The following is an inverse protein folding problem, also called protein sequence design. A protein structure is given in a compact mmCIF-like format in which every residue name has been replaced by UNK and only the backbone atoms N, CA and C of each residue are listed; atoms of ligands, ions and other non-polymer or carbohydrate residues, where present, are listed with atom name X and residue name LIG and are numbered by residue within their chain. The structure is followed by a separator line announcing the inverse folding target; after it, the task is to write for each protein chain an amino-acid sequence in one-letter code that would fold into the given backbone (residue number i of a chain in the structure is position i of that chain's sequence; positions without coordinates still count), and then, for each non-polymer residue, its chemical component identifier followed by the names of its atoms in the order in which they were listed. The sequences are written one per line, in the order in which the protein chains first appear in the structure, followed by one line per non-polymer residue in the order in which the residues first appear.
data_IF_113213810650
#
_entry.id   IF_113213810650
#
_cell.length_a   1.000
_cell.length_b   1.000
_cell.length_c   1.000
_cell.angle_alpha   90.00
_cell.angle_beta   90.00
_cell.angle_gamma   90.00
#
_symmetry.space_group_name_H-M   'P 1'
#
loop_
_entity.id
_entity.type
_entity.pdbx_description
1 polymer ?
#
# COMPACT_ATOMS: atom_id res chain seq x y z
N UNK A 1 -7.14 24.54 13.76
CA UNK A 1 -7.33 22.97 13.95
C UNK A 1 -8.49 23.19 14.02
N UNK A 2 -9.24 22.29 12.35
CA UNK A 2 -10.41 21.83 12.49
C UNK A 2 -10.86 20.58 13.26
N UNK A 3 -12.16 21.05 13.63
CA UNK A 3 -13.25 20.18 14.22
C UNK A 3 -13.61 18.81 13.63
N UNK A 4 -13.29 18.09 13.67
CA UNK A 4 -13.76 16.34 13.52
C UNK A 4 -14.72 16.08 13.94
N UNK A 5 -16.02 15.50 13.79
CA UNK A 5 -16.57 14.93 14.24
C UNK A 5 -17.04 12.89 14.15
N UNK A 6 -16.26 11.91 14.98
CA UNK A 6 -15.82 10.75 14.40
C UNK A 6 -16.76 10.40 15.25
N UNK A 7 -17.38 9.31 14.48
CA UNK A 7 -18.36 8.71 15.15
C UNK A 7 -17.61 6.95 15.18
N UNK A 8 -17.71 6.39 16.56
CA UNK A 8 -16.99 5.18 16.94
C UNK A 8 -18.36 4.28 17.49
N UNK A 9 -18.17 3.03 16.64
CA UNK A 9 -18.69 1.68 17.31
C UNK A 9 -18.49 1.30 18.47
N UNK A 10 -19.69 1.60 19.24
CA UNK A 10 -20.24 1.03 20.69
C UNK A 10 -18.74 0.30 21.61
N UNK A 11 -18.59 -1.18 20.74
CA UNK A 11 -17.25 -1.64 21.57
C UNK A 11 -16.13 -0.96 21.38
N UNK A 12 -15.89 -0.38 20.38
CA UNK A 12 -14.34 0.60 20.35
C UNK A 12 -14.08 1.62 21.40
N UNK A 13 -15.49 2.63 21.16
CA UNK A 13 -15.66 3.65 22.03
C UNK A 13 -15.26 3.00 23.67
N UNK A 14 -16.03 2.13 23.88
CA UNK A 14 -16.12 1.47 25.48
C UNK A 14 -14.30 1.46 25.18
N UNK A 15 -13.65 0.53 24.65
CA UNK A 15 -12.09 0.02 24.79
C UNK A 15 -11.13 1.63 24.81
N UNK A 16 -11.58 2.34 23.90
CA UNK A 16 -10.52 3.99 23.94
C UNK A 16 -10.99 4.42 25.57
N UNK A 17 -12.39 4.72 26.21
CA UNK A 17 -12.18 5.28 27.44
C UNK A 17 -11.57 4.34 28.03
N UNK A 18 -11.33 2.98 28.15
CA UNK A 18 -10.39 2.24 28.98
C UNK A 18 -9.24 2.60 28.94
N UNK A 19 -8.82 3.27 27.99
CA UNK A 19 -7.47 3.21 27.57
C UNK A 19 -7.12 4.93 28.12
N UNK A 20 -7.86 5.55 27.93
CA UNK A 20 -7.71 7.20 28.10
C UNK A 20 -7.87 7.27 29.46
N UNK A 21 -8.36 6.41 30.73
CA UNK A 21 -8.13 6.18 31.90
C UNK A 21 -7.29 5.38 32.68
N UNK A 22 -6.94 4.41 31.79
CA UNK A 22 -5.39 4.13 32.50
C UNK A 22 -4.14 4.99 32.11
N UNK A 23 -4.07 5.88 31.13
CA UNK A 23 -3.31 6.73 30.63
C UNK A 23 -3.33 8.33 30.84
N UNK A 24 -4.33 8.39 31.77
CA UNK A 24 -4.91 9.73 32.29
C UNK A 24 -4.66 10.63 31.07
N UNK A 25 -4.79 10.10 30.13
CA UNK A 25 -5.07 11.08 28.86
C UNK A 25 -6.75 11.43 28.54
N UNK A 26 -7.33 12.36 27.31
CA UNK A 26 -8.15 12.28 26.88
C UNK A 26 -8.08 11.57 25.92
N UNK A 27 -9.92 11.18 25.38
CA UNK A 27 -9.75 10.40 24.05
C UNK A 27 -9.17 11.23 22.91
N UNK A 28 -9.55 12.40 22.82
CA UNK A 28 -8.94 13.12 21.57
C UNK A 28 -7.58 13.56 21.26
N UNK A 29 -7.15 12.94 22.29
CA UNK A 29 -5.51 13.13 22.35
C UNK A 29 -4.91 11.53 21.50
N UNK A 30 -5.53 10.61 22.21
CA UNK A 30 -5.31 8.96 22.07
C UNK A 30 -5.47 9.44 20.19
N UNK A 31 -7.06 9.41 20.18
CA UNK A 31 -7.26 9.48 18.13
C UNK A 31 -5.99 10.54 17.94
N UNK A 32 -5.79 11.49 18.32
CA UNK A 32 -4.71 12.59 17.16
C UNK A 32 -3.35 11.54 17.06
N UNK A 33 -2.70 11.34 18.51
CA UNK A 33 -1.66 10.32 18.16
C UNK A 33 -1.72 9.33 17.64
N UNK A 34 -2.73 8.65 17.37
CA UNK A 34 -2.92 6.64 16.51
C UNK A 34 -2.75 7.12 14.94
N UNK A 35 -3.77 8.36 14.85
CA UNK A 35 -3.43 9.42 13.60
C UNK A 35 -2.45 9.82 12.87
N UNK A 36 -1.82 10.60 13.70
CA UNK A 36 -0.68 11.02 13.33
C UNK A 36 0.75 9.79 13.41
N UNK A 37 0.49 9.04 13.82
CA UNK A 37 1.44 7.49 13.73
C UNK A 37 0.79 6.74 12.46
N UNK A 38 -0.08 6.97 12.34
CA UNK A 38 -0.64 5.90 10.97
C UNK A 38 0.01 6.92 9.92
N UNK A 39 -0.03 8.69 9.45
CA UNK A 39 0.28 9.17 9.11
C UNK A 39 1.36 8.91 8.12
N UNK A 40 2.17 9.04 9.32
CA UNK A 40 3.54 9.21 9.17
C UNK A 40 3.96 7.79 8.82
N UNK A 41 3.33 6.75 8.99
CA UNK A 41 3.65 5.30 8.44
C UNK A 41 2.97 5.34 7.37
N UNK A 42 2.52 5.68 6.68
CA UNK A 42 1.80 5.03 5.46
C UNK A 42 1.30 6.82 4.68
N UNK A 43 2.31 7.85 4.89
CA UNK A 43 2.93 9.03 4.50
C UNK A 43 2.54 9.26 2.66
N UNK A 44 1.59 10.18 2.55
CA UNK A 44 0.95 10.60 1.43
C UNK A 44 1.26 9.64 0.19
N UNK A 45 0.16 8.80 0.32
CA UNK A 45 0.17 8.14 -1.40
C UNK A 45 0.04 8.74 -2.47
N UNK A 46 0.39 9.60 -2.46
CA UNK A 46 0.78 11.34 -3.96
C UNK A 46 1.82 10.78 -4.70
N UNK A 47 2.51 9.85 -4.07
CA UNK A 47 3.48 9.13 -5.32
C UNK A 47 2.74 7.85 -6.13
N UNK A 48 1.85 8.70 -7.01
CA UNK A 48 1.47 7.49 -8.20
C UNK A 48 2.31 7.77 -8.87
N UNK A 49 3.36 6.14 -8.34
CA UNK A 49 5.07 5.81 -8.81
C UNK A 49 4.02 5.61 -10.25
N UNK A 50 3.84 6.14 -11.47
CA UNK A 50 3.86 6.09 -12.75
C UNK A 50 5.42 4.92 -12.86
N UNK A 51 5.13 3.87 -12.64
CA UNK A 51 6.26 3.10 -13.27
C UNK A 51 6.45 2.79 -14.59
N UNK A 52 6.74 3.74 -15.80
CA UNK A 52 6.82 3.60 -16.46
C UNK A 52 7.77 2.20 -17.43
N UNK A 53 7.18 1.07 -17.76
CA UNK A 53 7.58 -0.27 -17.51
C UNK A 53 9.34 0.26 -18.82
N UNK A 54 10.02 -0.50 -18.35
CA UNK A 54 11.20 -0.25 -18.84
C UNK A 54 11.31 -0.70 -20.53
N UNK A 55 11.01 -0.02 -21.11
CA UNK A 55 10.78 -0.35 -22.84
C UNK A 55 12.72 -1.34 -23.54
N UNK A 56 12.33 -2.60 -23.45
CA UNK A 56 13.38 -3.34 -23.70
C UNK A 56 13.38 -3.18 -25.38
N UNK A 57 14.44 -2.75 -25.92
CA UNK A 57 14.74 -3.22 -27.24
C UNK A 57 14.97 -4.63 -27.68
N UNK A 58 14.40 -5.77 -27.60
CA UNK A 58 14.94 -6.65 -27.42
C UNK A 58 15.77 -7.42 -29.46
N UNK A 59 16.04 -6.24 -30.11
CA UNK A 59 16.35 -6.81 -31.15
C UNK A 59 15.39 -6.95 -32.31
N UNK A 60 16.43 -7.49 -33.02
CA UNK A 60 15.39 -7.51 -34.38
C UNK A 60 14.33 -9.25 -34.36
N UNK A 61 13.00 -9.43 -34.61
CA UNK A 61 12.84 -11.13 -34.41
C UNK A 61 13.90 -11.48 -35.58
N UNK A 62 14.40 -12.46 -35.55
CA UNK A 62 15.45 -13.62 -36.25
C UNK A 62 14.39 -14.62 -36.45
N UNK A 63 13.27 -14.93 -36.25
CA UNK A 63 12.08 -16.17 -36.76
C UNK A 63 10.62 -15.60 -36.49
N UNK A 64 10.35 -16.62 -37.08
CA UNK A 64 8.88 -16.23 -37.36
C UNK A 64 8.58 -17.28 -35.84
N UNK A 65 7.79 -16.63 -35.23
CA UNK A 65 6.93 -17.47 -34.28
C UNK A 65 6.05 -18.63 -34.15
N UNK A 66 6.28 -19.44 -35.84
CA UNK A 66 5.77 -20.55 -36.57
C UNK A 66 6.48 -21.50 -36.23
N UNK A 67 7.97 -21.25 -36.27
CA UNK A 67 9.19 -22.02 -36.35
C UNK A 67 10.12 -22.31 -34.88
N UNK A 68 9.69 -21.39 -34.01
CA UNK A 68 10.19 -21.38 -32.56
C UNK A 68 9.90 -22.76 -31.81
N UNK A 69 9.38 -23.74 -32.23
CA UNK A 69 8.76 -25.38 -31.48
C UNK A 69 9.72 -25.82 -31.65
N UNK A 70 10.31 -25.22 -33.31
CA UNK A 70 10.93 -26.83 -34.16
C UNK A 70 12.56 -26.29 -33.28
N UNK A 71 13.22 -25.38 -33.71
CA UNK A 71 13.93 -24.80 -32.71
C UNK A 71 14.55 -24.80 -31.84
N UNK A 72 13.47 -24.73 -30.87
CA UNK A 72 13.45 -24.72 -29.17
C UNK A 72 14.21 -26.27 -28.92
N UNK A 73 13.99 -27.50 -29.54
CA UNK A 73 14.00 -28.79 -29.95
C UNK A 73 14.85 -29.09 -30.74
N UNK A 74 15.98 -28.38 -31.27
CA UNK A 74 16.83 -28.71 -32.32
C UNK A 74 18.06 -29.26 -31.41
N UNK A 75 18.15 -28.97 -29.95
CA UNK A 75 19.35 -28.76 -29.18
C UNK A 75 19.51 -30.38 -28.34
N UNK A 76 18.08 -31.32 -28.78
CA UNK A 76 17.69 -32.36 -27.64
C UNK A 76 17.53 -33.65 -28.43
N UNK A 77 18.12 -33.24 -29.54
CA UNK A 77 18.62 -34.54 -30.53
C UNK A 77 19.74 -34.76 -31.31
#
# INVERSE_FOLDING_TARGET
MEKLQILFPEPQLRRLRSLARRQDRPVSELVRGAVELWLNRHGDETEVVHKIAPIYHCGAILVDSTDLRQLANEDRT
#
